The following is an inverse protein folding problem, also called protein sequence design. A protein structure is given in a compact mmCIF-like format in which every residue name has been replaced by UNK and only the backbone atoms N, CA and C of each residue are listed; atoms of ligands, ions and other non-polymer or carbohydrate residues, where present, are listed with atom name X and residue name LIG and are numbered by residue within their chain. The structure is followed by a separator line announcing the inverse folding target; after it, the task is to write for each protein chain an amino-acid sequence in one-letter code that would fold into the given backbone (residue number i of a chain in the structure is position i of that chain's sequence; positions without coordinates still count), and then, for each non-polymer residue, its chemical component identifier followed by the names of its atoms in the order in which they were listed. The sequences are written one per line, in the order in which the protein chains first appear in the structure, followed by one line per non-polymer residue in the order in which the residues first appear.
data_IF_253787266817
#
_entry.id   IF_253787266817
#
_cell.length_a   1.000
_cell.length_b   1.000
_cell.length_c   1.000
_cell.angle_alpha   90.00
_cell.angle_beta   90.00
_cell.angle_gamma   90.00
#
_symmetry.space_group_name_H-M   'P 1'
#
loop_
_entity.id
_entity.type
_entity.pdbx_description
1 polymer ?
#
# COMPACT_ATOMS: atom_id res chain seq x y z
N UNK A 1 -15.07 -25.99 1.10
CA UNK A 1 -15.41 -25.06 -0.01
C UNK A 1 -16.15 -24.45 1.17
N UNK A 2 -17.57 -24.43 1.89
CA UNK A 2 -18.31 -23.63 2.83
C UNK A 2 -16.82 -22.79 3.87
N UNK A 3 -15.76 -23.03 4.02
CA UNK A 3 -15.10 -22.63 5.20
C UNK A 3 -14.03 -21.24 4.56
N UNK A 4 -14.29 -20.98 3.37
CA UNK A 4 -13.61 -20.47 2.45
C UNK A 4 -14.53 -18.95 1.93
N UNK A 5 -15.59 -19.42 1.92
CA UNK A 5 -16.19 -18.68 1.76
C UNK A 5 -17.03 -17.74 2.92
N UNK A 6 -17.31 -18.78 4.34
CA UNK A 6 -17.14 -17.49 5.22
C UNK A 6 -15.97 -16.80 5.51
N UNK A 7 -14.53 -18.07 5.63
CA UNK A 7 -13.73 -16.72 5.68
C UNK A 7 -13.86 -15.41 4.70
N UNK A 8 -13.40 -15.34 3.68
CA UNK A 8 -13.84 -14.41 2.48
C UNK A 8 -15.16 -13.43 2.91
N UNK A 9 -16.48 -13.61 3.41
CA UNK A 9 -17.47 -12.90 4.02
C UNK A 9 -16.94 -12.18 5.43
N UNK A 10 -16.38 -12.93 6.03
CA UNK A 10 -15.56 -12.16 7.64
C UNK A 10 -14.98 -11.37 7.13
N UNK A 11 -13.85 -11.59 6.19
CA UNK A 11 -12.45 -10.35 6.09
C UNK A 11 -13.19 -9.46 5.30
N UNK A 12 -14.32 -9.89 4.35
CA UNK A 12 -15.20 -8.51 3.54
C UNK A 12 -15.46 -7.64 4.25
N UNK A 13 -16.23 -8.34 5.92
CA UNK A 13 -17.01 -7.34 6.80
C UNK A 13 -16.11 -6.73 7.47
N UNK A 14 -15.08 -7.47 8.29
CA UNK A 14 -13.90 -7.03 8.15
C UNK A 14 -13.40 -5.39 7.74
N UNK A 15 -13.12 -5.16 6.60
CA UNK A 15 -12.84 -4.62 5.67
C UNK A 15 -13.62 -3.35 5.58
N UNK A 16 -14.98 -3.73 5.27
CA UNK A 16 -16.11 -2.47 5.14
C UNK A 16 -15.96 -1.88 6.68
N UNK A 17 -16.12 -2.36 7.89
CA UNK A 17 -16.09 -2.19 9.33
C UNK A 17 -14.76 -1.38 9.24
N UNK A 18 -13.70 -1.94 9.04
CA UNK A 18 -12.56 -1.10 9.22
C UNK A 18 -12.18 0.47 7.89
N UNK A 19 -13.17 0.37 6.76
CA UNK A 19 -13.02 1.69 5.49
C UNK A 19 -14.18 2.52 6.95
N UNK A 20 -15.12 2.18 7.16
CA UNK A 20 -16.26 3.25 7.83
C UNK A 20 -15.92 3.26 9.39
N UNK A 21 -14.85 2.73 9.99
CA UNK A 21 -14.30 3.15 11.46
C UNK A 21 -13.41 4.22 11.34
N UNK A 22 -12.12 4.11 9.81
CA UNK A 22 -11.28 5.14 9.43
C UNK A 22 -11.90 5.76 8.37
N UNK A 23 -13.27 6.26 8.47
CA UNK A 23 -13.60 7.20 7.23
C UNK A 23 -12.99 8.73 8.27
N UNK A 24 -12.89 9.05 9.07
CA UNK A 24 -12.21 10.22 9.64
C UNK A 24 -11.62 11.26 8.61
N UNK A 25 -12.30 12.27 7.98
CA UNK A 25 -11.80 13.35 7.34
C UNK A 25 -10.68 14.15 8.27
N UNK A 26 -9.80 14.11 7.47
CA UNK A 26 -8.46 15.13 7.94
C UNK A 26 -8.28 16.18 7.02
N UNK A 27 -7.74 17.07 7.62
CA UNK A 27 -7.37 18.56 6.43
C UNK A 27 -5.97 18.10 6.52
N UNK A 28 -5.14 17.64 5.28
CA UNK A 28 -3.40 17.23 5.06
C UNK A 28 -3.29 19.14 4.37
N UNK A 29 -2.19 19.26 5.00
CA UNK A 29 -1.54 20.76 4.68
C UNK A 29 -0.29 20.32 4.14
N UNK A 30 -0.37 20.37 2.55
CA UNK A 30 0.67 20.20 1.68
C UNK A 30 1.63 21.50 1.14
N UNK A 31 2.43 22.42 1.87
CA UNK A 31 3.49 23.04 1.53
C UNK A 31 2.15 24.57 1.14
N UNK A 32 1.93 24.59 0.07
CA UNK A 32 0.67 25.61 -0.42
C UNK A 32 -0.93 25.23 -0.24
N UNK A 33 -0.85 23.96 -0.69
CA UNK A 33 -2.10 23.02 -0.30
C UNK A 33 -2.77 22.48 0.44
N UNK A 34 -4.12 22.74 0.53
CA UNK A 34 -4.61 21.90 1.91
C UNK A 34 -6.16 21.50 1.24
N UNK A 35 -5.83 19.94 1.61
CA UNK A 35 -6.87 18.68 1.04
C UNK A 35 -7.39 18.21 2.54
N UNK A 36 -9.09 18.36 1.98
CA UNK A 36 -10.00 17.39 3.27
C UNK A 36 -9.87 15.82 2.57
N UNK A 37 -9.46 15.03 3.25
CA UNK A 37 -9.41 13.27 2.75
C UNK A 37 -9.58 12.37 3.97
N UNK A 38 -10.54 11.33 3.66
CA UNK A 38 -10.21 10.29 4.87
C UNK A 38 -9.19 9.80 4.72
N UNK A 39 -8.75 9.33 6.25
CA UNK A 39 -7.57 8.76 7.02
C UNK A 39 -7.34 7.90 6.23
N UNK A 40 -8.27 6.82 5.69
CA UNK A 40 -8.28 5.91 4.93
C UNK A 40 -7.45 5.15 3.63
N UNK A 41 -7.99 6.71 3.03
CA UNK A 41 -8.16 6.91 1.50
C UNK A 41 -6.27 7.34 1.60
N UNK A 42 -6.03 8.22 2.65
CA UNK A 42 -5.03 9.08 2.39
C UNK A 42 -3.94 8.07 2.53
N UNK A 43 -3.51 6.75 3.59
CA UNK A 43 -2.85 5.69 3.74
C UNK A 43 -2.65 4.94 2.23
N UNK A 44 -3.72 4.15 1.95
CA UNK A 44 -4.02 4.05 0.45
C UNK A 44 -3.10 4.70 -0.67
N UNK A 45 -3.44 6.05 -0.85
CA UNK A 45 -2.72 6.73 -1.37
C UNK A 45 -1.15 7.04 -1.11
N UNK A 46 -0.53 7.07 0.05
CA UNK A 46 0.22 7.15 0.23
C UNK A 46 1.44 5.81 -0.34
N UNK A 47 1.07 4.71 -0.23
CA UNK A 47 1.39 3.47 -0.14
C UNK A 47 1.19 3.33 -1.49
N UNK A 48 0.13 3.64 -2.50
CA UNK A 48 0.12 3.38 -3.42
C UNK A 48 1.49 4.55 -4.44
N UNK A 49 1.74 5.38 -4.28
CA UNK A 49 2.28 6.45 -4.70
C UNK A 49 3.93 5.65 -4.43
N UNK A 50 4.52 5.27 -2.81
CA UNK A 50 5.51 4.81 -2.26
C UNK A 50 6.13 3.29 -3.39
N UNK A 51 5.10 2.83 -3.94
CA UNK A 51 5.10 1.62 -4.43
C UNK A 51 5.15 1.93 -5.96
N UNK A 52 5.10 2.73 -6.56
CA UNK A 52 5.08 3.10 -8.00
C UNK A 52 6.77 3.63 -7.67
N UNK A 53 6.49 4.71 -7.14
CA UNK A 53 7.79 4.85 -6.81
C UNK A 53 9.11 4.27 -6.77
N UNK A 54 9.30 3.43 -5.93
CA UNK A 54 10.06 2.14 -5.20
C UNK A 54 10.23 1.17 -7.06
N UNK A 55 8.99 1.06 -7.84
CA UNK A 55 9.42 0.35 -8.89
C UNK A 55 9.70 1.43 -9.81
N UNK A 56 9.60 1.89 -10.04
CA UNK A 56 10.34 3.57 -11.15
C UNK A 56 12.13 3.64 -11.02
N UNK A 57 12.46 3.66 -9.16
CA UNK A 57 13.58 3.41 -9.29
C UNK A 57 14.20 2.42 -9.15
N UNK A 58 14.99 2.03 -10.34
CA UNK A 58 16.31 1.18 -10.46
C UNK A 58 16.78 0.99 -9.16
N UNK A 59 16.53 0.03 -9.06
CA UNK A 59 17.60 -0.69 -8.06
C UNK A 59 18.80 -1.00 -8.21
N UNK A 60 19.89 0.28 -8.36
CA UNK A 60 21.31 0.05 -8.29
C UNK A 60 22.04 -1.21 -7.74
N UNK A 61 21.52 -1.75 -6.93
CA UNK A 61 22.57 -2.67 -6.21
C UNK A 61 22.06 -3.87 -6.46
N UNK A 62 22.86 -4.68 -7.07
CA UNK A 62 23.34 -6.06 -7.46
C UNK A 62 23.45 -6.51 -8.76
N UNK A 63 25.07 -5.96 -8.61
CA UNK A 63 26.02 -6.46 -9.39
C UNK A 63 26.10 -7.83 -9.10
N UNK A 64 25.55 -9.10 -9.68
CA UNK A 64 25.67 -10.57 -9.37
C UNK A 64 27.38 -10.46 -10.24
N UNK A 65 28.49 -10.49 -9.32
CA UNK A 65 29.69 -10.94 -9.87
C UNK A 65 29.46 -12.14 -9.73
N UNK A 66 29.35 -13.14 -11.39
CA UNK A 66 29.55 -14.35 -11.81
C UNK A 66 31.15 -14.71 -11.25
N UNK A 67 31.42 -15.57 -10.51
CA UNK A 67 32.59 -16.43 -10.04
C UNK A 67 33.12 -17.04 -11.45
N UNK A 68 34.48 -16.52 -11.82
CA UNK A 68 34.74 -17.28 -13.06
C UNK A 68 34.90 -18.91 -12.77
N UNK A 69 34.25 -19.40 -13.62
CA UNK A 69 34.59 -21.19 -13.75
C UNK A 69 36.00 -21.71 -13.39
N UNK A 70 36.06 -22.40 -12.32
CA UNK A 70 36.80 -23.14 -11.94
C UNK A 70 37.25 -24.01 -13.07
N UNK A 71 38.65 -24.11 -13.59
CA UNK A 71 39.43 -24.98 -14.28
C UNK A 71 38.99 -26.44 -14.78
#
# INVERSE_FOLDING_TARGET
MKTKLVVILVLTILTVIFVLQNTAVISVRLWFWEASISRALLIVLCLAIGIIIGIIIPSSGREKKELPPEE
#
